data_IF_337108484428
#
_entry.id   IF_337108484428
#
_cell.length_a   1.000
_cell.length_b   1.000
_cell.length_c   1.000
_cell.angle_alpha   90.00
_cell.angle_beta   90.00
_cell.angle_gamma   90.00
#
_symmetry.space_group_name_H-M   'P 1'
#
loop_
_entity.id
_entity.type
_entity.pdbx_description
1 polymer ?
#
# COMPACT_ATOMS: atom_id res chain seq x y z
N UNK A 1 -5.74 25.02 -11.71
CA UNK A 1 -5.73 23.63 -11.80
C UNK A 1 -3.79 24.08 -11.10
N UNK A 2 -3.51 23.18 -10.16
CA UNK A 2 -2.18 22.94 -9.98
C UNK A 2 -1.41 21.87 -10.67
N UNK A 3 -0.19 21.73 -10.82
CA UNK A 3 1.11 21.11 -11.89
C UNK A 3 2.14 20.94 -10.93
N UNK A 4 2.17 19.81 -10.65
CA UNK A 4 2.94 19.30 -9.53
C UNK A 4 4.45 18.28 -10.08
N UNK A 5 5.81 18.69 -10.09
CA UNK A 5 6.59 17.18 -10.98
C UNK A 5 7.93 17.54 -9.84
N UNK A 6 8.51 16.18 -10.02
CA UNK A 6 9.44 16.24 -9.46
C UNK A 6 10.84 15.56 -10.44
N UNK A 7 11.77 15.10 -9.68
CA UNK A 7 12.65 14.16 -10.61
C UNK A 7 12.99 12.67 -9.43
N UNK A 8 12.78 11.33 -10.65
CA UNK A 8 12.52 10.50 -9.78
C UNK A 8 14.35 10.21 -10.02
N UNK A 9 14.17 9.56 -8.42
CA UNK A 9 15.38 8.79 -7.74
C UNK A 9 16.50 9.74 -7.82
N UNK A 10 16.04 11.59 -7.66
CA UNK A 10 17.02 12.51 -7.24
C UNK A 10 17.95 11.93 -6.51
N UNK A 11 17.71 12.05 -4.94
CA UNK A 11 18.93 11.67 -4.57
C UNK A 11 20.34 10.53 -4.88
N UNK A 12 19.68 9.86 -5.52
CA UNK A 12 20.68 8.22 -5.72
C UNK A 12 21.44 8.82 -6.93
N UNK A 13 20.68 10.09 -7.55
CA UNK A 13 21.51 10.65 -8.99
C UNK A 13 22.51 11.78 -8.24
N UNK A 14 22.27 12.23 -7.65
CA UNK A 14 23.46 13.21 -6.81
C UNK A 14 24.31 12.32 -6.14
N UNK A 15 24.32 11.23 -5.25
CA UNK A 15 25.00 10.43 -4.76
C UNK A 15 26.13 9.74 -6.22
N UNK A 16 25.76 9.45 -7.11
CA UNK A 16 26.05 9.09 -7.98
C UNK A 16 27.05 9.71 -9.13
N UNK A 17 26.65 10.89 -9.13
CA UNK A 17 27.44 12.19 -10.10
C UNK A 17 26.62 13.39 -9.93
N UNK A 18 26.94 14.11 -8.56
CA UNK A 18 26.11 15.42 -7.95
C UNK A 18 26.22 16.70 -9.23
N UNK A 19 27.73 17.08 -9.72
CA UNK A 19 27.93 18.04 -10.69
C UNK A 19 27.01 17.61 -11.93
N UNK A 20 27.07 16.64 -12.66
CA UNK A 20 26.11 16.54 -13.94
C UNK A 20 24.98 16.03 -13.26
N UNK A 21 24.15 15.95 -12.15
CA UNK A 21 22.55 16.00 -12.20
C UNK A 21 22.42 17.17 -11.81
N UNK A 22 23.12 18.04 -11.28
CA UNK A 22 23.08 19.35 -10.88
C UNK A 22 23.10 20.56 -12.22
N UNK A 23 23.70 19.99 -13.11
CA UNK A 23 23.64 20.15 -14.61
C UNK A 23 22.78 19.81 -15.67
N UNK A 24 22.37 18.43 -15.41
CA UNK A 24 21.11 17.89 -16.16
C UNK A 24 19.83 18.99 -15.28
N UNK A 25 19.63 19.06 -14.27
CA UNK A 25 18.51 19.86 -13.68
C UNK A 25 18.23 20.82 -14.60
N UNK A 26 19.26 21.71 -14.46
CA UNK A 26 19.38 23.04 -14.41
C UNK A 26 18.60 23.35 -15.84
N UNK A 27 19.64 22.31 -16.77
CA UNK A 27 19.04 22.31 -18.19
C UNK A 27 17.30 22.03 -18.50
N UNK A 28 16.65 20.69 -17.74
CA UNK A 28 15.20 20.59 -17.34
C UNK A 28 14.73 21.66 -16.82
N UNK A 29 15.05 22.01 -16.16
CA UNK A 29 14.15 23.51 -15.13
C UNK A 29 13.96 24.85 -16.39
N UNK A 30 15.05 24.82 -17.43
CA UNK A 30 14.58 25.97 -18.21
C UNK A 30 13.76 25.18 -19.78
N UNK A 31 14.01 24.20 -19.96
CA UNK A 31 12.96 23.56 -20.49
C UNK A 31 11.70 23.55 -20.05
N UNK A 32 11.50 22.81 -18.60
CA UNK A 32 9.82 23.36 -17.77
C UNK A 32 9.67 24.54 -17.88
N UNK A 33 10.56 25.88 -17.58
CA UNK A 33 9.92 27.25 -17.71
C UNK A 33 9.54 27.65 -19.30
N UNK A 34 9.96 27.18 -19.81
CA UNK A 34 9.30 27.86 -21.35
C UNK A 34 8.76 26.52 -21.62
N UNK A 35 7.80 25.65 -21.22
CA UNK A 35 7.13 24.74 -21.62
C UNK A 35 5.96 25.32 -20.24
N UNK A 36 6.29 25.80 -19.26
CA UNK A 36 5.07 26.57 -18.33
C UNK A 36 4.42 28.25 -19.24
N UNK A 37 5.37 28.58 -19.79
CA UNK A 37 5.10 29.77 -20.45
C UNK A 37 4.37 29.97 -21.80
N UNK A 38 5.05 28.50 -22.51
CA UNK A 38 4.30 28.47 -23.97
C UNK A 38 2.64 28.22 -23.55
N UNK A 39 2.18 27.31 -22.49
CA UNK A 39 1.08 26.58 -22.19
C UNK A 39 0.38 27.60 -20.97
N UNK A 40 0.68 29.17 -20.83
CA UNK A 40 -0.03 29.77 -20.06
C UNK A 40 0.16 29.32 -18.50
N UNK A 41 1.15 28.86 -17.94
CA UNK A 41 1.67 28.62 -16.68
C UNK A 41 2.44 29.16 -16.03
N UNK A 42 1.75 29.47 -14.53
CA UNK A 42 3.06 30.25 -13.67
C UNK A 42 3.75 29.32 -12.94
N UNK A 43 4.85 29.42 -12.70
CA UNK A 43 5.71 28.85 -11.85
C UNK A 43 5.25 29.52 -10.49
N UNK A 44 4.80 28.85 -9.52
CA UNK A 44 4.82 29.28 -7.99
C UNK A 44 5.57 28.99 -7.03
N UNK A 45 6.27 27.77 -7.22
CA UNK A 45 6.90 27.14 -5.97
C UNK A 45 8.11 26.51 -6.96
N UNK A 46 9.28 25.79 -6.20
CA UNK A 46 10.79 25.45 -6.58
C UNK A 46 11.23 25.22 -5.08
N UNK A 47 11.31 23.69 -5.21
CA UNK A 47 12.28 22.80 -4.12
C UNK A 47 12.83 22.32 -4.04
N UNK A 48 14.42 22.24 -4.47
CA UNK A 48 15.28 21.30 -5.49
C UNK A 48 14.81 20.85 -6.24
N UNK A 49 14.58 19.54 -6.46
CA UNK A 49 14.28 18.72 -7.92
C UNK A 49 12.81 19.53 -8.12
N UNK A 50 11.71 19.86 -6.93
CA UNK A 50 10.37 19.51 -7.11
C UNK A 50 10.04 21.31 -7.67
N UNK A 51 8.93 21.04 -8.78
CA UNK A 51 8.32 22.54 -9.58
C UNK A 51 6.94 22.38 -9.77
N UNK A 52 6.42 23.35 -8.98
CA UNK A 52 5.03 23.58 -8.95
C UNK A 52 4.43 24.84 -9.42
N UNK A 53 3.26 23.87 -10.50
CA UNK A 53 3.00 26.12 -11.69
C UNK A 53 1.79 25.68 -11.44
N UNK A 54 0.83 27.00 -11.66
CA UNK A 54 -0.67 26.52 -12.02
C UNK A 54 -0.91 27.06 -13.25
N UNK A 55 -2.15 27.01 -13.49
CA UNK A 55 -2.88 26.73 -14.73
C UNK A 55 -4.45 27.41 -14.95
N UNK A 56 -4.80 28.44 -15.71
CA UNK A 56 -6.10 28.78 -15.32
C UNK A 56 -7.00 27.39 -16.59
N UNK A 57 -6.22 26.59 -17.17
CA UNK A 57 -7.09 26.12 -17.94
C UNK A 57 -6.39 24.13 -17.85
N UNK A 58 -7.56 23.33 -17.65
CA UNK A 58 -7.12 22.07 -17.28
C UNK A 58 -6.40 21.51 -18.57
N UNK A 59 -6.83 21.46 -19.87
CA UNK A 59 -6.57 21.18 -20.91
C UNK A 59 -4.74 21.89 -21.05
N UNK A 60 -4.52 22.89 -21.24
CA UNK A 60 -3.45 23.36 -21.33
C UNK A 60 -2.29 22.94 -19.73
N UNK A 61 -2.84 22.64 -19.13
CA UNK A 61 -2.13 21.87 -18.00
C UNK A 61 -1.47 20.47 -18.32
N UNK A 62 -2.55 19.48 -19.26
CA UNK A 62 -2.15 18.69 -20.06
C UNK A 62 -1.31 18.37 -21.00
N UNK A 63 -1.70 19.40 -21.51
CA UNK A 63 -0.82 20.00 -22.62
C UNK A 63 0.44 19.77 -22.49
N UNK A 64 0.55 20.92 -21.88
CA UNK A 64 1.81 21.11 -21.07
C UNK A 64 2.80 19.83 -20.34
N UNK A 65 2.08 19.31 -19.68
CA UNK A 65 2.86 18.06 -19.44
C UNK A 65 3.26 16.92 -20.28
N UNK A 66 2.43 16.28 -21.39
CA UNK A 66 2.35 16.19 -22.71
C UNK A 66 3.66 16.03 -23.39
N UNK A 67 3.67 17.73 -23.68
CA UNK A 67 5.05 18.27 -24.28
C UNK A 67 6.03 18.36 -23.47
N UNK A 68 6.27 18.65 -21.83
CA UNK A 68 7.25 18.18 -21.44
C UNK A 68 8.26 16.84 -21.68
N UNK A 69 7.53 15.69 -21.37
CA UNK A 69 7.39 14.54 -20.88
C UNK A 69 8.05 14.15 -22.25
N UNK A 70 7.23 14.52 -23.32
CA UNK A 70 8.13 14.63 -24.99
C UNK A 70 9.36 14.58 -25.36
N UNK A 71 9.84 15.90 -24.71
CA UNK A 71 10.79 16.86 -24.78
C UNK A 71 12.16 15.76 -24.11
N UNK A 72 11.86 15.98 -22.74
CA UNK A 72 12.47 14.71 -21.59
C UNK A 72 13.37 13.39 -22.35
N UNK A 73 12.15 12.56 -23.29
CA UNK A 73 12.32 11.46 -23.36
C UNK A 73 13.31 11.60 -24.75
N UNK A 74 13.30 12.80 -25.75
CA UNK A 74 14.25 12.96 -26.80
C UNK A 74 15.33 13.39 -26.28
N UNK A 75 15.12 14.37 -25.34
CA UNK A 75 16.88 15.08 -25.36
C UNK A 75 17.57 13.99 -24.50
N UNK A 76 17.14 12.65 -23.68
CA UNK A 76 17.71 11.51 -22.86
C UNK A 76 18.22 10.72 -24.02
N UNK A 77 18.10 11.07 -25.42
CA UNK A 77 18.14 9.67 -26.09
C UNK A 77 19.65 10.26 -26.64
N UNK A 78 19.82 11.54 -27.00
CA UNK A 78 20.50 12.14 -27.44
C UNK A 78 22.08 12.69 -26.71
N UNK A 79 21.28 13.58 -25.81
CA UNK A 79 22.54 14.61 -25.16
C UNK A 79 22.64 14.89 -24.13
N UNK A 80 22.03 14.89 -22.77
CA UNK A 80 21.66 14.85 -21.51
C UNK A 80 22.27 13.89 -20.46
N UNK A 81 23.31 14.05 -20.12
CA UNK A 81 24.07 12.66 -18.92
C UNK A 81 24.33 13.50 -17.69
N UNK A 82 24.03 12.90 -16.54
CA UNK A 82 22.99 11.89 -16.58
C UNK A 82 20.97 12.15 -17.01
N UNK A 83 20.75 11.04 -17.71
CA UNK A 83 19.78 10.91 -17.81
C UNK A 83 18.86 11.23 -17.00
N UNK A 84 17.41 12.24 -16.24
CA UNK A 84 16.83 12.67 -15.33
C UNK A 84 15.35 12.15 -16.34
N UNK A 85 14.69 11.13 -15.00
CA UNK A 85 13.31 11.06 -15.58
C UNK A 85 12.05 11.32 -14.66
N UNK A 86 11.27 12.38 -15.34
CA UNK A 86 10.40 13.34 -14.04
C UNK A 86 9.02 12.53 -14.02
N UNK A 87 8.22 12.43 -12.40
CA UNK A 87 6.98 12.47 -12.61
C UNK A 87 6.32 13.39 -12.58
N UNK A 88 4.56 13.74 -12.66
CA UNK A 88 4.03 14.84 -12.90
C UNK A 88 2.37 14.28 -12.26
N UNK A 89 1.73 15.27 -11.10
CA UNK A 89 0.73 15.24 -11.05
C UNK A 89 0.36 16.23 -11.13
N UNK A 90 -1.23 16.18 -12.12
CA UNK A 90 -2.27 17.22 -11.83
C UNK A 90 -3.51 17.10 -11.46
N UNK A 91 -3.58 18.36 -10.37
CA UNK A 91 -5.15 18.42 -9.82
C UNK A 91 -5.83 19.71 -10.35
N UNK A 92 -6.99 19.56 -10.45
CA UNK A 92 -8.07 20.69 -9.83
C UNK A 92 -8.59 21.21 -8.52
N UNK A 93 -8.85 21.90 -7.64
CA UNK A 93 -8.89 21.91 -6.19
C UNK A 93 -8.87 23.67 -6.06
N UNK A 94 -9.35 23.71 -4.66
CA UNK A 94 -9.17 24.89 -3.86
C UNK A 94 -7.67 25.11 -3.50
N UNK A 95 -7.28 26.30 -3.63
CA UNK A 95 -6.27 27.31 -2.99
C UNK A 95 -5.97 28.45 -2.13
N UNK A 96 -5.23 28.21 -1.40
CA UNK A 96 -5.57 29.59 -0.62
C UNK A 96 -3.81 30.28 -1.27
N UNK A 97 -4.02 31.47 -1.72
CA UNK A 97 -2.68 31.94 -2.30
C UNK A 97 -2.13 33.12 -0.91
N UNK A 98 -0.89 32.65 -0.52
CA UNK A 98 -0.04 33.24 0.49
C UNK A 98 0.58 33.82 -0.52
N UNK A 99 1.08 35.37 -0.40
CA UNK A 99 2.00 36.30 -0.96
C UNK A 99 2.30 35.60 -2.57
N UNK A 100 3.45 35.25 -3.38
CA UNK A 100 3.33 34.37 -4.34
C UNK A 100 3.21 33.09 -4.44
N UNK A 101 3.41 32.21 -3.81
CA UNK A 101 2.66 31.31 -3.24
C UNK A 101 1.23 30.62 -3.23
N UNK A 102 0.82 29.48 -3.80
CA UNK A 102 -0.44 28.62 -3.73
C UNK A 102 -0.07 27.60 -2.22
N UNK A 103 -0.77 27.50 -1.51
CA UNK A 103 -1.25 26.45 -0.16
C UNK A 103 -2.68 25.94 -0.53
N UNK A 104 -2.69 24.84 0.60
CA UNK A 104 -3.99 23.96 0.34
C UNK A 104 -4.06 22.78 -0.34
N UNK A 105 -5.65 21.99 -0.06
CA UNK A 105 -5.67 20.39 -0.60
C UNK A 105 -5.38 20.34 -1.80
N UNK A 106 -5.58 21.16 -2.83
CA UNK A 106 -5.66 21.46 -3.91
C UNK A 106 -3.88 21.54 -4.52
N UNK A 107 -3.15 21.92 -4.02
CA UNK A 107 -1.78 21.45 -4.07
C UNK A 107 -1.11 20.02 -3.31
N UNK A 108 -1.80 20.01 -2.33
CA UNK A 108 -1.64 18.51 -1.66
C UNK A 108 -1.80 17.46 -2.59
N UNK A 109 -2.51 17.26 -3.11
CA UNK A 109 -3.62 16.43 -3.60
C UNK A 109 -2.56 16.49 -5.33
N UNK A 110 -2.20 17.63 -5.94
CA UNK A 110 -1.37 17.62 -6.78
C UNK A 110 0.43 16.65 -7.00
N UNK A 111 0.93 17.26 -5.50
CA UNK A 111 1.74 16.24 -5.44
C UNK A 111 1.80 15.09 -4.42
N UNK A 112 0.60 14.59 -4.25
CA UNK A 112 0.53 13.19 -3.94
C UNK A 112 0.07 12.70 -5.19
N UNK A 113 -0.46 12.73 -6.45
CA UNK A 113 -0.65 12.38 -7.58
C UNK A 113 0.87 12.41 -8.46
N UNK A 114 1.34 13.15 -8.04
CA UNK A 114 2.34 13.51 -8.39
C UNK A 114 3.68 11.53 -8.48
N UNK A 115 4.01 11.61 -6.59
CA UNK A 115 4.03 10.83 -6.26
C UNK A 115 3.64 9.69 -6.77
N UNK A 116 2.12 9.27 -7.01
CA UNK A 116 1.94 8.27 -7.68
C UNK A 116 1.94 8.04 -8.80
N UNK A 117 2.78 8.84 -9.65
CA UNK A 117 3.21 8.54 -11.26
C UNK A 117 4.57 7.90 -11.99
N UNK A 118 4.13 7.43 -12.46
CA UNK A 118 5.59 6.22 -12.65
C UNK A 118 6.32 7.08 -13.59
N UNK A 119 7.93 6.81 -13.34
CA UNK A 119 8.90 7.53 -13.99
C UNK A 119 8.52 7.62 -15.48
N UNK A 120 8.79 9.36 -15.82
CA UNK A 120 8.21 9.76 -17.23
C UNK A 120 6.54 9.79 -17.54
N UNK A 121 5.33 9.38 -16.26
CA UNK A 121 4.40 9.32 -16.49
C UNK A 121 3.61 10.70 -15.86
N UNK A 122 2.60 10.78 -16.10
CA UNK A 122 1.37 11.73 -15.86
C UNK A 122 0.12 11.32 -14.96
N UNK A 123 -0.35 11.62 -14.10
CA UNK A 123 -1.13 10.89 -12.89
C UNK A 123 -2.19 12.32 -12.88
N UNK A 124 -3.40 12.41 -12.99
CA UNK A 124 -4.46 13.26 -12.79
C UNK A 124 -5.26 12.99 -12.12
N UNK A 125 -5.82 13.97 -11.44
CA UNK A 125 -7.15 13.87 -10.33
C UNK A 125 -8.88 13.45 -11.13
N UNK A 126 -9.47 12.90 -10.51
CA UNK A 126 -10.91 12.63 -11.23
C UNK A 126 -11.57 14.54 -11.69
N UNK A 127 -11.31 15.45 -11.24
CA UNK A 127 -11.75 16.68 -11.72
C UNK A 127 -11.06 17.21 -12.63
N UNK A 128 -9.94 16.80 -13.04
CA UNK A 128 -9.01 17.39 -14.28
C UNK A 128 -8.91 15.78 -15.21
N UNK A 129 -9.84 14.67 -15.08
CA UNK A 129 -10.27 13.91 -16.29
C UNK A 129 -11.70 14.49 -16.65
N UNK A 130 -12.67 15.03 -15.80
CA UNK A 130 -13.55 15.20 -16.28
C UNK A 130 -13.55 16.66 -17.07
N UNK A 131 -12.48 17.87 -16.83
CA UNK A 131 -12.41 18.96 -17.23
C UNK A 131 -12.01 18.43 -19.01
N UNK A 132 -11.12 17.45 -19.17
CA UNK A 132 -10.34 17.28 -20.54
C UNK A 132 -11.43 16.51 -21.38
N UNK A 133 -11.61 15.42 -20.49
CA UNK A 133 -13.11 13.93 -21.20
C UNK A 133 -13.62 15.14 -22.82
N UNK A 134 -13.13 14.48 -23.53
CA UNK A 134 -14.08 14.73 -24.98
C UNK A 134 -13.35 15.68 -25.63
N UNK A 135 -12.90 16.88 -24.85
CA UNK A 135 -11.18 17.82 -25.26
C UNK A 135 -9.85 17.38 -25.75
N UNK A 136 -9.66 16.68 -25.50
CA UNK A 136 -8.23 16.25 -26.03
C UNK A 136 -8.22 14.54 -26.01
N UNK A 137 -7.92 14.14 -27.48
CA UNK A 137 -7.85 12.82 -27.63
C UNK A 137 -6.52 12.20 -26.63
N UNK A 138 -6.75 11.70 -25.98
CA UNK A 138 -5.63 10.63 -25.08
C UNK A 138 -6.19 9.22 -24.43
N UNK A 139 -5.54 8.14 -24.47
CA UNK A 139 -5.42 7.23 -23.97
C UNK A 139 -5.11 7.25 -22.75
N UNK A 140 -6.33 6.84 -21.48
CA UNK A 140 -6.22 7.21 -19.84
C UNK A 140 -6.58 6.46 -18.93
N UNK A 141 -6.22 5.80 -18.32
CA UNK A 141 -6.19 4.03 -17.70
C UNK A 141 -6.22 4.81 -16.02
N UNK A 142 -7.82 4.31 -15.57
CA UNK A 142 -8.53 4.37 -14.47
C UNK A 142 -7.82 3.90 -13.60
N UNK A 143 -6.95 4.41 -12.47
CA UNK A 143 -6.75 3.72 -11.46
C UNK A 143 -7.26 3.54 -10.02
N UNK A 144 -8.95 3.80 -10.25
CA UNK A 144 -9.54 3.93 -9.32
C UNK A 144 -9.10 4.80 -8.02
N UNK A 145 -9.76 4.29 -6.73
CA UNK A 145 -9.48 5.32 -5.79
C UNK A 145 -8.64 5.01 -5.07
N UNK A 146 -7.21 5.74 -5.04
CA UNK A 146 -6.19 5.57 -4.60
C UNK A 146 -5.99 6.58 -3.09
N UNK A 147 -5.74 5.53 -2.56
CA UNK A 147 -5.10 6.23 -0.81
C UNK A 147 -3.56 6.55 -1.02
N UNK A 148 -3.57 7.72 -0.59
CA UNK A 148 -2.10 8.36 -0.15
C UNK A 148 -2.05 8.85 1.29
N UNK A 149 -1.27 8.32 2.10
CA UNK A 149 -1.47 8.56 3.27
C UNK A 149 -3.12 9.21 3.87
N UNK A 150 -3.68 9.93 4.46
CA UNK A 150 -5.09 10.22 4.94
C UNK A 150 -6.14 10.34 4.06
N UNK A 151 -5.38 10.47 2.43
CA UNK A 151 -6.50 10.91 1.85
C UNK A 151 -6.82 10.34 0.81
N UNK A 152 -8.10 10.09 0.35
CA UNK A 152 -8.08 8.78 -0.73
C UNK A 152 -9.04 9.87 -1.94
N UNK A 153 -8.64 9.80 -3.04
CA UNK A 153 -9.19 10.41 -4.49
C UNK A 153 -9.04 9.55 -5.45
N UNK A 154 -9.96 9.90 -6.28
CA UNK A 154 -10.06 9.00 -7.98
C UNK A 154 -8.69 9.35 -8.62
N UNK A 155 -7.70 8.66 -9.42
CA UNK A 155 -6.67 9.01 -9.95
C UNK A 155 -6.98 8.07 -11.25
N UNK A 156 -5.93 9.14 -12.29
CA UNK A 156 -5.83 8.50 -13.90
C UNK A 156 -4.60 8.48 -14.25
N UNK A 157 -4.01 7.71 -15.04
CA UNK A 157 -2.88 8.01 -15.67
C UNK A 157 -3.31 8.18 -16.94
N UNK A 158 -2.33 9.51 -17.81
CA UNK A 158 -2.24 9.56 -18.80
C UNK A 158 -1.55 8.95 -19.61
N UNK A 159 -1.30 8.15 -20.61
CA UNK A 159 -0.46 6.98 -21.55
C UNK A 159 0.02 7.42 -22.70
N UNK A 160 1.36 7.85 -22.41
CA UNK A 160 2.18 8.67 -24.02
C UNK A 160 2.39 7.48 -24.73
N UNK A 161 2.85 6.53 -23.81
CA UNK A 161 2.80 5.06 -24.83
C UNK A 161 1.94 3.74 -23.97
N UNK A 162 1.49 2.96 -25.01
CA UNK A 162 0.43 2.13 -24.89
C UNK A 162 1.00 1.04 -23.83
N UNK A 163 2.26 0.87 -23.94
CA UNK A 163 3.04 -0.11 -22.88
C UNK A 163 3.08 0.18 -21.11
N UNK A 164 2.75 1.23 -21.05
CA UNK A 164 3.12 2.63 -19.90
C UNK A 164 1.88 1.66 -19.16
N UNK A 165 1.07 1.20 -19.13
CA UNK A 165 -0.08 0.36 -18.96
C UNK A 165 0.16 -0.25 -17.44
N UNK A 166 0.09 -0.03 -16.45
CA UNK A 166 0.22 -0.20 -15.37
C UNK A 166 0.04 -1.90 -14.75
N UNK A 167 1.16 -2.29 -14.81
CA UNK A 167 0.56 -3.85 -14.23
C UNK A 167 0.38 -4.07 -13.00
N UNK A 168 -0.92 -3.97 -12.34
CA UNK A 168 -0.93 -3.86 -11.10
C UNK A 168 -1.23 -5.60 -11.33
N UNK A 169 0.58 -5.60 -10.57
CA UNK A 169 0.11 -7.11 -9.64
C UNK A 169 -0.97 -6.96 -8.64
N UNK A 170 -2.03 -7.21 -8.94
CA UNK A 170 -3.22 -7.99 -7.74
C UNK A 170 -2.28 -8.44 -7.12
N UNK A 171 -1.64 -8.23 -5.82
CA UNK A 171 -0.95 -9.27 -4.91
C UNK A 171 -1.99 -9.86 -4.56
N UNK A 172 -1.78 -11.22 -5.43
CA UNK A 172 -2.94 -12.41 -4.50
C UNK A 172 -2.57 -12.57 -3.18
N UNK A 173 -2.78 -11.41 -2.19
CA UNK A 173 -3.23 -11.69 -0.47
C UNK A 173 -4.02 -12.24 -0.46
N UNK A 174 -5.34 -12.60 -0.99
CA UNK A 174 -6.47 -13.51 -1.25
C UNK A 174 -5.96 -14.86 -1.39
N UNK A 175 -5.04 -14.82 -2.72
CA UNK A 175 -4.63 -16.55 -3.14
C UNK A 175 -3.61 -16.37 -1.70
N UNK A 176 -2.80 -16.27 -1.11
CA UNK A 176 -1.99 -16.36 -0.17
C UNK A 176 -2.30 -16.94 0.99
N UNK A 177 -3.45 -15.95 1.34
CA UNK A 177 -4.33 -15.79 2.47
C UNK A 177 -5.22 -17.14 2.33
N UNK A 178 -5.66 -17.66 1.01
CA UNK A 178 -6.15 -18.69 1.00
C UNK A 178 -5.61 -19.66 0.59
N UNK A 179 -4.21 -20.03 0.65
CA UNK A 179 -3.49 -21.15 0.56
C UNK A 179 -2.99 -21.21 2.21
N UNK A 180 -2.94 -20.24 2.69
CA UNK A 180 -2.19 -20.17 4.37
C UNK A 180 -3.80 -20.98 5.30
N UNK A 181 -4.83 -20.56 5.06
CA UNK A 181 -6.07 -21.23 5.42
C UNK A 181 -6.17 -22.39 5.38
N UNK A 182 -5.97 -22.86 3.86
CA UNK A 182 -6.34 -23.95 3.37
C UNK A 182 -4.67 -25.05 3.70
N UNK A 183 -3.49 -24.62 4.07
CA UNK A 183 -2.65 -25.01 5.11
C UNK A 183 -2.85 -25.52 5.92
N UNK A 184 -3.60 -24.43 6.91
CA UNK A 184 -4.17 -24.97 8.26
C UNK A 184 -5.16 -25.48 8.43
N UNK A 185 -5.92 -25.54 7.44
CA UNK A 185 -6.90 -26.77 7.57
C UNK A 185 -6.82 -27.66 7.36
N UNK A 186 -6.01 -28.30 6.57
CA UNK A 186 -5.40 -29.22 6.37
C UNK A 186 -4.38 -29.97 7.73
N UNK A 187 -3.84 -28.95 8.19
CA UNK A 187 -3.23 -29.09 9.29
C UNK A 187 -4.27 -30.08 10.43
N UNK A 188 -5.54 -29.26 11.03
CA UNK A 188 -6.19 -29.49 11.37
C UNK A 188 -6.71 -31.12 10.94
N UNK A 189 -7.56 -31.02 9.74
CA UNK A 189 -7.55 -32.25 9.30
C UNK A 189 -6.83 -33.91 9.63
N UNK A 190 -5.22 -33.46 9.65
CA UNK A 190 -4.70 -34.18 10.00
C UNK A 190 -4.13 -34.28 11.68
N UNK A 191 -3.95 -33.04 12.23
CA UNK A 191 -4.38 -33.52 14.34
C UNK A 191 -5.81 -33.97 14.16
N UNK A 192 -6.53 -33.93 14.16
CA UNK A 192 -7.67 -34.05 13.98
C UNK A 192 -7.88 -35.56 13.91
N UNK A 193 -7.59 -36.23 12.28
CA UNK A 193 -7.24 -37.79 12.21
C UNK A 193 -6.48 -38.63 12.83
N UNK A 194 -5.09 -37.80 13.65
CA UNK A 194 -4.72 -38.69 14.63
C UNK A 194 -5.18 -38.63 16.06
N UNK A 195 -5.84 -37.69 16.47
CA UNK A 195 -6.18 -37.58 17.52
C UNK A 195 -7.38 -38.67 17.31
N UNK A 196 -8.29 -39.06 16.61
CA UNK A 196 -9.61 -40.10 16.62
C UNK A 196 -8.67 -41.45 16.11
N UNK A 197 -7.49 -41.35 15.81
CA UNK A 197 -7.26 -42.66 15.76
C UNK A 197 -6.20 -43.22 16.19
N UNK A 198 -5.45 -42.53 16.97
CA UNK A 198 -4.17 -42.93 17.84
C UNK A 198 -5.15 -42.53 19.27
N UNK A 199 -6.10 -42.69 20.04
CA UNK A 199 -6.31 -42.40 20.94
C UNK A 199 -6.88 -44.25 21.79
N UNK A 200 -5.09 -44.50 22.47
CA UNK A 200 -5.69 -45.10 24.01
C UNK A 200 -5.26 -44.36 25.00
N UNK A 201 -6.59 -44.32 25.98
CA UNK A 201 -6.50 -43.80 27.01
C UNK A 201 -5.52 -43.62 27.98
N UNK A 202 -6.00 -42.31 28.76
CA UNK A 202 -6.11 -42.40 29.96
C UNK A 202 -6.92 -41.21 30.49
N UNK A 203 -8.01 -41.93 31.07
CA UNK A 203 -9.28 -40.98 31.69
C UNK A 203 -8.92 -39.22 32.36
N UNK A 204 -9.29 -38.32 31.76
CA UNK A 204 -9.64 -37.78 32.47
C UNK A 204 -11.26 -37.16 32.31
N UNK A 205 -12.15 -36.97 33.65
CA UNK A 205 -13.62 -36.71 32.87
C UNK A 205 -13.45 -35.10 33.11
N UNK A 206 -13.57 -34.67 31.76
CA UNK A 206 -13.65 -33.13 32.03
C UNK A 206 -14.78 -33.18 31.00
N UNK A 207 -16.30 -32.92 31.17
CA UNK A 207 -17.50 -32.63 30.40
C UNK A 207 -17.42 -31.43 30.07
N UNK A 208 -16.69 -31.77 28.83
CA UNK A 208 -16.36 -30.86 27.77
C UNK A 208 -17.06 -30.61 26.04
N UNK A 209 -17.58 -29.44 25.41
CA UNK A 209 -18.52 -29.49 24.37
C UNK A 209 -17.18 -30.40 23.33
N UNK A 210 -18.09 -31.13 22.70
CA UNK A 210 -17.27 -32.07 21.71
C UNK A 210 -16.26 -31.43 20.30
N UNK A 211 -16.28 -29.89 20.43
CA UNK A 211 -15.55 -29.07 19.62
C UNK A 211 -14.03 -28.58 20.27
N UNK A 212 -13.55 -28.70 19.61
CA UNK A 212 -12.10 -27.71 19.67
C UNK A 212 -12.12 -26.03 19.78
N UNK A 213 -11.35 -25.43 20.75
CA UNK A 213 -11.90 -24.28 21.40
C UNK A 213 -10.93 -24.00 20.89
N UNK A 214 -10.58 -22.55 20.03
CA UNK A 214 -9.46 -22.03 19.76
C UNK A 214 -9.87 -20.82 19.99
N UNK A 215 -8.22 -19.97 20.40
CA UNK A 215 -8.41 -18.64 20.66
C UNK A 215 -7.29 -17.78 19.89
N UNK A 216 -7.49 -17.06 18.71
CA UNK A 216 -6.19 -16.28 17.97
C UNK A 216 -6.22 -14.68 18.51
N UNK A 217 -4.90 -14.80 19.12
CA UNK A 217 -4.49 -13.83 19.56
C UNK A 217 -3.86 -12.76 18.50
N UNK A 218 -4.33 -11.38 18.74
CA UNK A 218 -3.65 -9.88 18.22
C UNK A 218 -2.48 -9.85 17.29
N UNK A 219 -2.27 -10.13 15.79
CA UNK A 219 -0.86 -10.47 15.51
C UNK A 219 -0.41 -9.47 16.31
N UNK A 220 0.89 -9.50 16.65
CA UNK A 220 2.17 -8.59 17.06
C UNK A 220 2.43 -7.78 14.97
N UNK A 221 2.52 -6.23 15.66
CA UNK A 221 3.21 -5.81 14.27
C UNK A 221 4.49 -5.43 14.27
N UNK A 222 5.32 -6.12 13.62
CA UNK A 222 6.77 -6.05 13.69
C UNK A 222 7.42 -4.27 12.84
N UNK A 223 6.44 -3.71 12.32
CA UNK A 223 6.92 -2.81 10.90
C UNK A 223 6.21 -1.10 11.82
N UNK A 224 7.05 -0.46 11.06
CA UNK A 224 6.37 0.97 11.59
C UNK A 224 5.33 1.31 11.59
N UNK A 225 4.92 2.03 12.89
CA UNK A 225 3.47 2.60 12.91
C UNK A 225 2.36 2.33 11.96
N UNK A 226 2.83 3.00 10.71
CA UNK A 226 1.84 2.88 9.68
C UNK A 226 1.01 1.82 8.88
N UNK A 227 1.85 0.65 9.38
CA UNK A 227 0.76 -1.01 8.91
C UNK A 227 0.31 -1.29 10.28
N UNK A 228 -0.18 -0.93 11.06
CA UNK A 228 -0.86 -1.42 12.49
C UNK A 228 -2.41 -2.67 11.70
N UNK A 229 -2.65 -1.76 10.86
CA UNK A 229 -4.04 -2.05 10.55
C UNK A 229 -3.64 -3.40 9.86
N UNK A 230 -3.14 -4.22 9.06
CA UNK A 230 -2.12 -5.17 8.54
C UNK A 230 -2.48 -6.51 9.44
N UNK A 231 -1.62 -6.17 10.29
CA UNK A 231 -1.67 -7.36 11.75
C UNK A 231 -3.19 -7.13 12.43
N UNK A 232 -3.87 -6.04 12.39
CA UNK A 232 -5.23 -6.61 12.67
C UNK A 232 -5.99 -6.87 11.71
N UNK A 233 -6.17 -6.62 10.88
CA UNK A 233 -7.04 -7.33 9.32
C UNK A 233 -6.43 -9.07 9.17
N UNK A 234 -5.30 -9.52 9.35
CA UNK A 234 -4.66 -10.87 8.89
C UNK A 234 -5.70 -11.42 10.94
N UNK A 235 -5.94 -10.95 11.87
CA UNK A 235 -6.05 -11.64 13.13
C UNK A 235 -7.76 -11.63 12.90
N UNK A 236 -8.28 -10.52 12.37
CA UNK A 236 -9.78 -10.68 11.82
C UNK A 236 -10.48 -11.33 10.77
N UNK A 237 -9.55 -12.01 10.04
CA UNK A 237 -9.60 -12.69 9.03
C UNK A 237 -9.37 -13.92 9.44
N UNK A 238 -8.95 -14.28 10.06
CA UNK A 238 -8.44 -15.84 10.89
C UNK A 238 -9.66 -15.95 11.86
N UNK A 239 -10.18 -14.86 12.73
CA UNK A 239 -11.42 -14.94 13.76
C UNK A 239 -12.47 -15.43 12.57
N UNK A 240 -12.99 -14.78 11.25
CA UNK A 240 -14.02 -14.87 10.75
C UNK A 240 -14.17 -16.04 9.77
N UNK A 241 -12.45 -16.70 9.47
CA UNK A 241 -12.90 -17.99 8.22
C UNK A 241 -12.54 -18.95 9.20
N UNK A 242 -11.91 -19.10 10.63
CA UNK A 242 -12.16 -19.81 11.23
C UNK A 242 -13.38 -20.46 12.34
N UNK A 243 -14.40 -19.20 12.66
CA UNK A 243 -15.97 -19.00 12.77
C UNK A 243 -16.76 -19.48 11.68
N UNK A 244 -16.70 -19.87 10.72
CA UNK A 244 -17.54 -21.08 9.57
C UNK A 244 -17.54 -22.28 9.89
N UNK A 245 -16.37 -22.90 10.49
CA UNK A 245 -16.52 -23.98 10.75
C UNK A 245 -16.98 -24.42 11.59
N UNK A 246 -18.13 -25.34 11.99
CA UNK A 246 -19.18 -25.83 12.78
C UNK A 246 -17.95 -27.04 13.93
N UNK A 247 -17.25 -27.49 13.69
CA UNK A 247 -16.76 -28.31 14.14
C UNK A 247 -15.84 -27.18 15.25
N UNK A 248 -15.35 -26.05 14.88
CA UNK A 248 -14.23 -25.14 15.57
C UNK A 248 -15.70 -24.26 16.92
N UNK A 249 -14.70 -24.43 17.99
CA UNK A 249 -15.48 -23.03 18.88
C UNK A 249 -14.34 -21.95 18.96
N UNK A 250 -14.41 -20.96 18.41
CA UNK A 250 -13.70 -19.71 18.02
C UNK A 250 -13.92 -18.84 19.09
N UNK A 251 -12.89 -18.26 19.96
CA UNK A 251 -13.63 -17.16 20.66
C UNK A 251 -13.66 -16.16 20.11
N UNK A 252 -14.42 -14.92 20.40
CA UNK A 252 -14.42 -14.07 20.00
C UNK A 252 -13.42 -12.62 19.75
N UNK A 253 -13.71 -11.65 18.94
CA UNK A 253 -12.45 -10.72 19.22
C UNK A 253 -12.31 -9.87 19.85
N UNK A 254 -13.24 -9.70 20.93
CA UNK A 254 -13.23 -9.03 22.55
C UNK A 254 -12.69 -10.00 23.19
N UNK A 255 -12.83 -11.18 23.18
CA UNK A 255 -12.07 -12.09 24.17
C UNK A 255 -10.64 -12.14 23.65
N UNK A 256 -10.06 -12.23 22.17
CA UNK A 256 -8.80 -12.24 22.06
C UNK A 256 -8.18 -10.99 22.32
N UNK A 257 -8.70 -9.61 22.65
CA UNK A 257 -8.17 -8.63 22.26
C UNK A 257 -8.39 -8.33 24.14
N UNK A 258 -8.80 -8.70 24.99
CA UNK A 258 -8.80 -8.95 26.61
C UNK A 258 -8.14 -10.10 27.14
N UNK A 259 -7.67 -10.86 26.52
CA UNK A 259 -6.51 -11.82 26.79
C UNK A 259 -5.37 -11.22 26.90
N UNK A 260 -5.33 -10.98 25.69
CA UNK A 260 -3.77 -10.13 24.69
C UNK A 260 -3.23 -8.68 25.99
N UNK A 261 -4.20 -7.71 26.33
CA UNK A 261 -4.47 -6.95 27.36
C UNK A 261 -3.60 -7.18 28.25
N UNK A 262 -4.27 -7.83 28.84
CA UNK A 262 -4.16 -8.44 30.73
C UNK A 262 -3.10 -9.67 30.80
N UNK A 263 -2.30 -9.98 29.31
CA UNK A 263 -1.36 -10.49 29.74
C UNK A 263 -1.30 -12.06 30.61
N UNK A 264 -2.06 -12.91 30.03
CA UNK A 264 -3.16 -14.07 31.03
C UNK A 264 -2.07 -15.30 30.23
N UNK A 265 -1.70 -15.72 31.55
CA UNK A 265 -0.82 -16.96 31.24
C UNK A 265 -1.33 -18.29 30.84
N UNK A 266 -0.86 -19.15 29.87
CA UNK A 266 -1.33 -19.99 28.99
C UNK A 266 -2.37 -21.25 30.07
N UNK A 267 -2.07 -21.18 31.47
CA UNK A 267 -2.58 -22.08 32.30
C UNK A 267 -3.98 -21.21 32.48
N UNK A 268 -3.98 -19.77 33.05
CA UNK A 268 -5.05 -19.22 32.98
C UNK A 268 -6.36 -19.04 31.62
N UNK A 269 -5.68 -19.32 30.81
CA UNK A 269 -6.31 -19.05 29.40
C UNK A 269 -7.51 -20.46 29.20
N UNK A 270 -6.57 -21.51 29.50
CA UNK A 270 -6.76 -22.98 29.70
C UNK A 270 -7.99 -23.06 30.53
N UNK A 271 -7.94 -22.45 31.57
CA UNK A 271 -8.92 -22.75 33.06
C UNK A 271 -10.51 -21.69 32.64
N UNK A 272 -10.05 -20.14 32.37
CA UNK A 272 -10.92 -19.13 32.43
C UNK A 272 -11.54 -18.93 31.06
N UNK A 273 -11.01 -19.37 29.94
CA UNK A 273 -11.88 -19.47 28.57
C UNK A 273 -12.11 -20.52 28.26
N UNK A 274 -11.65 -21.99 28.91
CA UNK A 274 -11.53 -23.54 28.42
C UNK A 274 -11.17 -23.86 27.11
N UNK A 275 -10.31 -22.73 26.32
CA UNK A 275 -9.26 -22.99 25.31
C UNK A 275 -8.45 -23.89 24.70
N UNK A 276 -8.38 -24.54 24.03
CA UNK A 276 -7.44 -25.96 24.24
C UNK A 276 -6.26 -25.53 23.30
N UNK A 277 -6.48 -24.75 22.09
CA UNK A 277 -5.53 -24.00 21.28
C UNK A 277 -5.61 -22.67 21.05
N UNK A 278 -4.57 -21.86 21.20
CA UNK A 278 -3.98 -20.75 20.30
C UNK A 278 -3.37 -20.52 19.37
N UNK A 279 -3.87 -19.40 18.62
CA UNK A 279 -3.26 -19.35 17.67
C UNK A 279 -2.76 -17.78 18.02
N UNK A 280 -1.21 -17.35 17.54
CA UNK A 280 -0.55 -16.25 17.78
C UNK A 280 0.72 -15.91 16.64
N UNK A 281 1.09 -14.84 16.11
CA UNK A 281 1.93 -14.69 14.97
C UNK A 281 2.39 -13.46 15.26
N UNK A 282 3.16 -12.47 14.26
CA UNK A 282 3.44 -11.44 14.09
C UNK A 282 3.65 -11.09 12.56
N UNK A 283 3.70 -9.98 11.64
CA UNK A 283 3.06 -9.32 10.76
C UNK A 283 4.46 -8.58 10.66
N UNK A 284 5.74 -8.31 9.91
CA UNK A 284 6.75 -7.37 9.49
C UNK A 284 6.22 -7.14 8.00
N UNK A 285 5.85 -5.95 7.63
CA UNK A 285 5.77 -4.63 6.16
C UNK A 285 7.55 -4.31 6.06
N UNK A 286 7.91 -4.78 4.83
CA UNK A 286 9.11 -4.01 4.72
C UNK A 286 9.33 -3.49 2.95
N UNK A 287 8.61 -2.55 2.54
CA UNK A 287 8.81 -1.86 1.58
C UNK A 287 7.35 -3.14 0.77
N UNK A 288 7.70 -3.44 -0.22
CA UNK A 288 6.87 -4.84 -1.29
C UNK A 288 6.54 -5.98 -0.49
N UNK A 289 7.58 -6.27 0.59
CA UNK A 289 7.45 -7.80 1.58
C UNK A 289 6.95 -7.72 2.76
N UNK A 290 5.86 -8.68 2.78
CA UNK A 290 5.53 -8.69 3.72
C UNK A 290 6.22 -10.21 3.68
N UNK A 291 6.50 -10.03 5.88
CA UNK A 291 6.69 -11.82 6.09
C UNK A 291 6.20 -11.90 7.55
N UNK A 292 5.25 -12.93 7.56
CA UNK A 292 4.09 -13.68 8.50
C UNK A 292 4.67 -14.87 9.15
N UNK A 293 4.62 -14.31 10.67
CA UNK A 293 5.44 -15.50 11.19
C UNK A 293 3.47 -16.05 12.26
N UNK A 294 3.72 -17.73 11.72
CA UNK A 294 2.21 -17.92 12.36
C UNK A 294 3.01 -19.37 13.57
N UNK A 295 2.09 -19.29 14.53
CA UNK A 295 2.61 -20.68 15.57
C UNK A 295 0.74 -20.92 16.31
N UNK A 296 0.94 -22.08 16.19
CA UNK A 296 -0.39 -23.34 16.70
C UNK A 296 0.10 -23.90 18.45
N UNK A 297 -0.21 -23.60 19.31
CA UNK A 297 0.04 -24.01 20.61
C UNK A 297 -1.33 -24.60 21.04
N UNK A 298 -0.92 -26.15 21.69
CA UNK A 298 -1.75 -27.11 21.97
C UNK A 298 -1.55 -26.77 23.73
N UNK A 299 -2.75 -25.66 24.61
CA UNK A 299 -2.42 -25.59 25.69
C UNK A 299 -2.70 -26.60 26.86
N UNK A 300 -3.17 -28.16 26.62
CA UNK A 300 -3.40 -29.32 26.70
C UNK A 300 -2.30 -30.17 27.21
N UNK A 301 -1.76 -30.16 25.95
CA UNK A 301 -0.34 -31.11 26.02
C UNK A 301 0.63 -29.85 26.28
N UNK A 302 0.43 -28.55 26.26
CA UNK A 302 1.82 -27.78 26.02
C UNK A 302 2.91 -27.69 25.09
N UNK A 303 2.67 -27.84 23.69
CA UNK A 303 3.29 -28.05 22.53
C UNK A 303 2.82 -27.52 21.19
N UNK A 304 4.05 -26.83 20.52
CA UNK A 304 3.99 -26.13 19.53
C UNK A 304 3.39 -27.33 18.51
N UNK A 305 2.08 -27.03 17.88
CA UNK A 305 1.88 -28.11 17.09
C UNK A 305 2.28 -27.56 15.65
N UNK A 306 2.25 -26.27 15.38
CA UNK A 306 2.98 -25.71 14.10
C UNK A 306 3.69 -24.10 14.22
N UNK A 307 4.24 -24.54 13.98
CA UNK A 307 5.24 -22.93 13.55
C UNK A 307 6.09 -22.06 12.22
N UNK A 308 5.57 -21.40 11.84
CA UNK A 308 6.00 -21.23 10.39
C UNK A 308 6.21 -20.11 9.86
N UNK A 309 6.88 -19.76 9.16
CA UNK A 309 7.44 -18.59 8.12
C UNK A 309 7.20 -17.85 7.01
N UNK A 310 6.49 -16.85 6.49
CA UNK A 310 5.67 -16.96 4.80
C UNK A 310 6.31 -15.42 4.64
#
# INVERSE_FOLDING_TARGET
VIFATDVVDYSLHMEKDEAGTVTSLRTYEKVLKESFRKHGGRLFNTGGDSFMAEFSSAVKAVECAIDFQNIVKEKNKNVIKPALSFRIGINAGDVILQKKNLLGEGVNVAARLEQLSQSGGITISKSIFDYIEGKIDLQIEDLGIQQVKKNKFHAFDILLDPRQKRVFRKTNLNLKLASLVGLILLLFGVAYYQITYNSETPELTITQSDRPSILVLPFKNLSASDNEFVASGITDTLISTLSNYEQLLVQSRNTSDFVSKNEFSDEEILQNYKTQYIISGSVQVAGDKTRINVQLNDLVKNDTLYSEKY
#
